data_IF_098753018623
#
_entry.id   IF_098753018623
#
_cell.length_a   1.000
_cell.length_b   1.000
_cell.length_c   1.000
_cell.angle_alpha   90.00
_cell.angle_beta   90.00
_cell.angle_gamma   90.00
#
_symmetry.space_group_name_H-M   'P 1'
#
loop_
_entity.id
_entity.type
_entity.pdbx_description
1 polymer ?
#
# COMPACT_ATOMS: atom_id res chain seq x y z
N UNK A 1 -9.98 -0.13 17.83
CA UNK A 1 -9.39 -1.78 17.94
C UNK A 1 -10.14 -2.50 16.89
N UNK A 2 -11.56 -2.33 16.80
CA UNK A 2 -11.59 -3.87 15.75
C UNK A 2 -11.56 -3.09 14.26
N UNK A 3 -11.12 -2.02 13.90
CA UNK A 3 -10.64 -1.31 12.74
C UNK A 3 -9.36 -1.37 12.45
N UNK A 4 -8.41 -1.48 13.73
CA UNK A 4 -6.85 -2.03 13.35
C UNK A 4 -6.94 -3.78 13.26
N UNK A 5 -7.61 -4.22 13.73
CA UNK A 5 -7.43 -5.40 13.66
C UNK A 5 -8.05 -6.31 12.14
N UNK A 6 -9.53 -5.55 11.81
CA UNK A 6 -9.57 -5.29 10.60
C UNK A 6 -8.64 -5.56 9.44
N UNK A 7 -7.56 -4.30 9.57
CA UNK A 7 -7.00 -3.63 8.31
C UNK A 7 -5.48 -5.07 8.73
N UNK A 8 -5.13 -5.40 9.67
CA UNK A 8 -4.04 -6.40 9.96
C UNK A 8 -4.70 -7.45 9.52
N UNK A 9 -5.91 -7.98 9.94
CA UNK A 9 -6.15 -9.42 8.92
C UNK A 9 -6.62 -9.38 7.41
N UNK A 10 -6.99 -8.41 6.62
CA UNK A 10 -7.02 -8.11 5.67
C UNK A 10 -5.28 -8.21 5.02
N UNK A 11 -4.76 -7.43 4.97
CA UNK A 11 -3.52 -7.54 4.81
C UNK A 11 -2.40 -8.56 5.33
N UNK A 12 -2.70 -9.62 6.09
CA UNK A 12 -1.87 -10.86 6.32
C UNK A 12 -2.56 -11.54 5.16
N UNK A 13 -4.36 -11.91 5.08
CA UNK A 13 -4.29 -12.57 4.32
C UNK A 13 -4.16 -12.78 2.57
N UNK A 14 -3.83 -11.21 2.10
CA UNK A 14 -3.94 -10.74 0.93
C UNK A 14 -2.49 -10.77 0.59
N UNK A 15 -1.28 -10.66 1.91
CA UNK A 15 0.14 -11.30 1.59
C UNK A 15 0.39 -12.56 1.37
N UNK A 16 -0.43 -13.53 2.50
CA UNK A 16 -0.20 -15.19 2.35
C UNK A 16 -0.90 -15.52 0.96
N UNK A 17 -1.91 -14.91 0.33
CA UNK A 17 -2.21 -15.48 -1.08
C UNK A 17 -1.79 -14.93 -2.04
N UNK A 18 -0.09 -13.94 -2.18
CA UNK A 18 0.42 -13.08 -2.73
C UNK A 18 1.61 -14.38 -2.75
N UNK A 19 1.79 -14.55 -1.68
CA UNK A 19 3.40 -15.24 -1.21
C UNK A 19 2.67 -17.18 -1.72
N UNK A 20 1.60 -17.52 -1.89
CA UNK A 20 0.73 -18.75 -2.45
C UNK A 20 1.17 -18.37 -4.23
N UNK A 21 0.32 -17.51 -4.36
CA UNK A 21 0.65 -17.55 -5.99
C UNK A 21 2.02 -16.94 -6.51
N UNK A 22 3.18 -16.35 -5.50
CA UNK A 22 4.45 -16.30 -5.93
C UNK A 22 5.12 -17.50 -5.87
N UNK A 23 4.87 -18.88 -4.95
CA UNK A 23 5.15 -19.89 -5.25
C UNK A 23 4.44 -20.91 -6.10
N UNK A 24 3.20 -20.68 -6.51
CA UNK A 24 2.72 -21.74 -7.45
C UNK A 24 3.08 -21.13 -8.79
N UNK A 25 3.08 -20.22 -9.13
CA UNK A 25 3.53 -19.55 -10.31
C UNK A 25 4.98 -19.37 -10.96
N UNK A 26 5.55 -19.62 -9.75
CA UNK A 26 7.12 -18.36 -9.68
C UNK A 26 7.66 -17.37 -9.96
N UNK A 27 6.64 -16.54 -9.28
CA UNK A 27 6.21 -15.01 -9.74
C UNK A 27 7.13 -14.35 -8.59
N UNK A 28 7.99 -13.84 -8.95
CA UNK A 28 9.26 -13.19 -7.88
C UNK A 28 8.62 -11.67 -7.29
N UNK A 29 8.04 -10.98 -8.39
CA UNK A 29 7.52 -9.79 -7.86
C UNK A 29 5.93 -9.89 -7.10
N UNK A 30 5.34 -11.16 -7.36
CA UNK A 30 4.01 -11.44 -6.21
C UNK A 30 5.25 -11.34 -4.81
N UNK A 31 6.11 -12.32 -4.95
CA UNK A 31 6.78 -13.05 -3.53
C UNK A 31 6.86 -11.34 -2.90
N UNK A 32 8.01 -10.15 -3.57
CA UNK A 32 8.02 -9.22 -2.64
C UNK A 32 6.98 -8.19 -2.20
N UNK A 33 5.89 -8.51 -2.91
CA UNK A 33 4.92 -7.58 -2.64
C UNK A 33 4.08 -8.43 -1.57
N UNK A 34 3.84 -9.92 -1.25
CA UNK A 34 3.80 -10.43 -0.61
C UNK A 34 4.20 -10.39 0.99
N UNK A 35 5.82 -10.23 0.80
CA UNK A 35 7.16 -10.47 1.66
C UNK A 35 6.18 -8.55 2.60
N UNK A 36 5.90 -7.67 1.86
CA UNK A 36 5.81 -6.32 2.09
C UNK A 36 4.85 -6.07 2.80
N UNK A 37 3.61 -6.54 2.05
CA UNK A 37 2.33 -6.61 2.56
C UNK A 37 2.29 -7.34 4.07
N UNK A 38 2.98 -8.46 4.36
CA UNK A 38 2.77 -8.65 6.10
C UNK A 38 3.97 -8.56 6.74
N UNK A 39 4.59 -7.45 6.30
CA UNK A 39 5.38 -6.71 6.69
C UNK A 39 4.86 -5.66 8.02
N UNK A 40 3.65 -4.92 6.79
CA UNK A 40 3.28 -4.26 7.58
C UNK A 40 2.42 -4.39 9.00
N UNK A 41 1.90 -5.02 8.69
CA UNK A 41 0.93 -6.06 10.06
C UNK A 41 1.80 -6.57 11.49
N UNK A 42 2.90 -7.08 10.39
CA UNK A 42 3.86 -7.46 11.52
C UNK A 42 4.48 -5.87 12.38
N UNK A 43 4.54 -4.80 12.08
CA UNK A 43 4.99 -3.49 12.49
C UNK A 43 4.32 -2.88 13.34
N UNK A 44 2.77 -3.24 13.25
CA UNK A 44 1.78 -2.99 13.94
C UNK A 44 1.72 -3.60 15.08
N UNK A 45 1.81 -4.87 15.26
CA UNK A 45 1.19 -5.87 16.43
C UNK A 45 2.78 -6.24 16.66
N UNK A 46 3.93 -5.72 16.28
CA UNK A 46 4.89 -5.33 17.29
C UNK A 46 4.90 -3.77 18.13
N UNK A 47 4.51 -3.39 17.54
CA UNK A 47 4.37 -1.51 18.64
C UNK A 47 2.69 -1.95 18.94
N UNK A 48 1.58 -2.29 18.88
CA UNK A 48 0.71 -2.36 19.36
C UNK A 48 0.29 -3.44 20.38
N UNK A 49 0.55 -4.68 20.05
CA UNK A 49 0.02 -5.50 20.97
C UNK A 49 1.45 -6.43 21.91
N UNK A 50 2.83 -6.07 21.67
CA UNK A 50 3.87 -6.57 21.74
C UNK A 50 5.29 -5.29 22.70
N UNK A 51 4.21 -4.28 22.47
CA UNK A 51 4.82 -2.69 23.20
C UNK A 51 6.75 -2.93 22.52
N UNK A 52 6.54 -3.22 21.35
CA UNK A 52 8.09 -2.82 20.51
C UNK A 52 8.50 -1.45 20.56
N UNK A 53 7.40 -0.60 20.69
CA UNK A 53 7.44 0.83 20.23
C UNK A 53 7.08 0.85 18.74
N UNK A 54 7.21 2.52 18.63
CA UNK A 54 6.94 3.08 17.24
C UNK A 54 7.95 2.81 16.24
N UNK A 55 9.75 2.70 16.97
CA UNK A 55 10.61 2.75 15.75
C UNK A 55 10.24 1.16 14.68
N UNK A 56 9.83 0.14 16.29
CA UNK A 56 9.79 -1.59 15.62
C UNK A 56 8.90 -1.05 14.62
N UNK A 57 7.35 -0.64 14.31
CA UNK A 57 6.55 -0.54 13.69
C UNK A 57 7.46 0.21 12.39
N UNK A 58 8.03 1.54 12.25
CA UNK A 58 8.69 2.18 11.09
C UNK A 58 9.69 1.36 10.15
N UNK A 59 10.65 0.69 10.75
CA UNK A 59 11.30 -0.58 10.56
C UNK A 59 10.62 -1.67 9.16
N UNK A 60 9.33 -1.72 9.88
CA UNK A 60 8.67 -2.59 8.41
C UNK A 60 7.78 -2.38 8.22
N UNK A 61 7.29 -1.26 8.36
CA UNK A 61 6.47 0.06 7.47
C UNK A 61 7.38 0.56 6.13
N UNK A 62 9.25 0.30 6.38
CA UNK A 62 10.04 1.09 5.56
C UNK A 62 10.21 -0.39 4.34
N UNK A 63 9.91 -1.55 5.26
CA UNK A 63 10.10 -2.88 4.49
C UNK A 63 9.24 -3.18 3.11
N UNK A 64 7.80 -2.76 3.88
CA UNK A 64 6.74 -2.70 3.40
C UNK A 64 6.20 -1.91 1.84
N UNK A 65 6.80 -0.74 2.13
CA UNK A 65 6.95 0.88 1.43
C UNK A 65 8.02 0.04 0.41
N UNK A 66 9.27 -0.18 0.17
CA UNK A 66 10.75 -0.59 -0.60
C UNK A 66 9.54 -1.67 -1.24
N UNK A 67 9.13 -2.46 -0.62
CA UNK A 67 8.68 -4.13 -1.38
C UNK A 67 7.17 -3.61 -2.39
N UNK A 68 6.76 -2.41 -2.10
CA UNK A 68 5.64 -1.94 -3.23
C UNK A 68 6.27 -1.61 -3.75
N UNK A 69 7.35 -0.46 -4.37
CA UNK A 69 8.14 0.18 -5.26
C UNK A 69 8.84 -1.14 -6.21
N UNK A 70 9.46 -2.07 -5.41
CA UNK A 70 10.15 -3.00 -6.28
C UNK A 70 9.05 -3.75 -6.99
N UNK A 71 7.94 -3.97 -6.32
CA UNK A 71 7.18 -4.79 -7.26
C UNK A 71 6.27 -3.95 -7.91
N UNK A 72 6.56 -2.58 -8.20
CA UNK A 72 5.61 -1.81 -9.04
C UNK A 72 6.53 -1.78 -10.26
N UNK A 73 7.64 -1.40 -9.76
CA UNK A 73 9.12 -1.48 -10.94
C UNK A 73 9.18 -3.01 -12.02
N UNK A 74 8.91 -3.95 -11.17
CA UNK A 74 9.12 -5.28 -11.61
C UNK A 74 7.98 -5.55 -12.40
N UNK A 75 6.98 -5.27 -11.87
CA UNK A 75 5.44 -5.60 -13.07
C UNK A 75 5.60 -4.03 -14.04
N UNK A 76 5.68 -3.10 -14.05
CA UNK A 76 4.82 -2.35 -15.08
C UNK A 76 6.26 -1.55 -15.66
N UNK A 77 7.23 -1.58 -15.09
CA UNK A 77 8.72 -1.01 -15.83
C UNK A 77 9.98 -1.97 -16.50
N UNK A 78 9.45 -3.26 -16.65
CA UNK A 78 10.67 -4.17 -16.93
C UNK A 78 11.14 -3.83 -18.23
N UNK A 79 11.01 -3.11 -18.93
CA UNK A 79 11.94 -2.07 -20.10
C UNK A 79 12.40 -0.99 -19.82
N UNK A 80 11.76 -0.41 -18.58
CA UNK A 80 12.40 1.14 -18.19
C UNK A 80 13.00 1.26 -17.06
N UNK A 81 13.41 0.52 -16.40
CA UNK A 81 13.62 0.16 -15.35
C UNK A 81 14.84 1.45 -14.75
N UNK A 82 15.41 1.97 -15.27
CA UNK A 82 16.24 3.08 -15.34
C UNK A 82 15.68 4.22 -14.37
N UNK A 83 14.10 4.36 -15.12
CA UNK A 83 13.67 5.78 -14.58
C UNK A 83 12.73 5.02 -13.41
N UNK A 84 12.61 3.94 -13.27
CA UNK A 84 11.94 3.13 -11.98
C UNK A 84 12.87 3.10 -10.77
N UNK A 85 14.03 2.69 -11.54
CA UNK A 85 14.99 2.64 -10.17
C UNK A 85 15.38 3.75 -9.59
N UNK A 86 14.81 5.24 -10.19
CA UNK A 86 15.47 6.65 -9.69
C UNK A 86 14.33 6.71 -8.60
N UNK A 87 13.10 6.21 -9.01
CA UNK A 87 12.15 6.03 -8.00
C UNK A 87 12.41 5.36 -7.03
N UNK A 88 12.72 4.33 -6.80
CA UNK A 88 13.17 3.00 -5.91
C UNK A 88 14.07 3.78 -4.62
N UNK A 89 15.06 4.23 -5.61
CA UNK A 89 16.16 5.17 -4.80
C UNK A 89 16.06 6.26 -3.90
N UNK A 90 14.96 6.90 -4.58
CA UNK A 90 14.62 8.38 -3.63
C UNK A 90 13.72 8.02 -2.63
N UNK A 91 12.84 6.89 -2.69
CA UNK A 91 12.21 5.95 -1.72
C UNK A 91 13.04 5.62 -0.68
N UNK A 92 13.83 5.00 -1.27
CA UNK A 92 15.18 4.70 0.40
C UNK A 92 15.65 5.86 0.56
N UNK A 93 16.31 6.70 0.03
CA UNK A 93 16.57 7.74 1.15
C UNK A 93 15.52 8.36 2.16
N UNK A 94 14.30 8.86 1.34
CA UNK A 94 13.56 9.37 2.27
C UNK A 94 12.97 8.24 3.35
N UNK A 95 12.77 6.79 3.01
CA UNK A 95 13.05 5.77 4.13
C UNK A 95 14.16 6.23 5.36
N UNK A 96 15.08 5.76 4.51
CA UNK A 96 16.19 5.98 5.82
C UNK A 96 16.10 7.60 6.54
N UNK A 97 15.78 8.42 5.79
CA UNK A 97 15.70 9.84 6.60
C UNK A 97 14.75 9.90 7.54
N UNK A 98 14.06 9.20 7.07
CA UNK A 98 12.87 8.58 8.38
C UNK A 98 12.87 7.87 9.62
N UNK A 99 13.46 7.06 9.12
CA UNK A 99 13.75 6.42 10.35
C UNK A 99 15.26 7.15 10.84
N UNK A 100 16.45 7.71 10.59
CA UNK A 100 16.75 8.48 11.38
C UNK A 100 16.10 9.57 12.28
N UNK A 101 14.99 10.08 11.27
CA UNK A 101 14.07 11.07 12.55
C UNK A 101 13.25 10.42 13.74
N UNK A 102 13.00 9.10 13.17
CA UNK A 102 12.13 8.87 14.42
C UNK A 102 13.30 8.48 15.90
N UNK A 103 14.75 8.10 14.85
CA UNK A 103 15.42 7.63 16.37
C UNK A 103 15.89 9.04 17.16
N UNK A 104 16.00 10.02 16.11
CA UNK A 104 16.51 11.26 16.63
C UNK A 104 15.09 11.86 18.10
N UNK A 105 14.17 11.39 17.26
CA UNK A 105 13.06 11.93 18.03
C UNK A 105 12.62 11.60 18.96
N UNK A 106 12.63 10.18 18.99
CA UNK A 106 11.71 8.87 19.95
C UNK A 106 12.35 9.22 21.18
N UNK A 107 13.67 9.44 21.91
CA UNK A 107 13.78 9.78 22.75
C UNK A 107 13.60 10.83 24.15
N UNK A 108 12.97 11.62 22.94
CA UNK A 108 12.66 13.19 23.92
C UNK A 108 10.72 13.19 23.53
N UNK A 109 10.12 13.29 24.91
CA UNK A 109 8.82 13.25 24.86
C UNK A 109 8.81 14.85 25.21
N UNK A 110 10.21 15.79 25.18
CA UNK A 110 9.73 17.19 26.22
C UNK A 110 9.40 18.51 25.24
N UNK A 111 9.73 18.19 23.72
CA UNK A 111 9.67 19.16 22.58
C UNK A 111 9.31 19.68 21.53
N UNK A 112 7.86 18.57 21.06
CA UNK A 112 7.32 18.69 20.18
C UNK A 112 7.17 19.67 19.23
N UNK A 113 7.56 20.68 19.03
CA UNK A 113 7.44 21.71 17.96
C UNK A 113 7.88 21.56 16.54
N UNK A 114 9.29 22.05 16.37
CA UNK A 114 9.39 21.91 14.81
C UNK A 114 10.24 20.42 14.50
N UNK A 115 10.46 19.65 15.31
CA UNK A 115 10.84 17.92 14.67
C UNK A 115 9.57 17.26 14.29
N UNK A 116 8.33 17.98 14.83
CA UNK A 116 7.31 16.43 14.81
C UNK A 116 6.81 17.01 12.97
N UNK A 117 6.99 18.60 13.07
CA UNK A 117 6.13 18.87 11.08
C UNK A 117 7.70 18.23 10.33
N UNK A 118 8.61 18.48 11.34
CA UNK A 118 9.38 18.01 9.89
C UNK A 118 9.45 16.42 9.37
N UNK A 119 9.34 15.25 10.93
CA UNK A 119 8.75 14.31 10.66
C UNK A 119 7.16 14.29 9.73
N UNK A 120 6.32 14.58 9.69
CA UNK A 120 5.10 14.47 9.48
C UNK A 120 5.39 15.23 7.80
N UNK A 121 5.96 15.73 7.71
CA UNK A 121 6.08 16.77 6.17
C UNK A 121 7.32 15.85 5.36
N UNK A 122 8.00 15.24 6.22
CA UNK A 122 9.04 13.79 5.09
C UNK A 122 7.78 12.69 5.22
N UNK A 123 7.06 12.29 6.17
CA UNK A 123 6.33 11.02 5.63
C UNK A 123 4.87 11.17 4.65
N UNK A 124 4.50 12.45 4.40
CA UNK A 124 3.71 12.45 3.34
C UNK A 124 4.57 12.51 1.37
N UNK A 125 5.41 12.91 1.66
CA UNK A 125 6.01 12.97 0.26
C UNK A 125 6.28 11.45 0.06
N UNK A 126 7.20 10.97 1.31
CA UNK A 126 7.23 9.27 0.95
C UNK A 126 5.80 8.40 0.87
N UNK A 127 4.86 8.41 1.82
CA UNK A 127 4.01 7.84 1.38
C UNK A 127 3.07 8.34 0.03
N UNK A 128 3.25 9.27 -0.24
CA UNK A 128 1.88 9.74 -1.02
C UNK A 128 3.13 9.47 -2.91
N UNK A 129 4.54 9.50 -2.86
CA UNK A 129 5.47 9.08 -4.02
C UNK A 129 5.32 7.51 -4.40
N UNK A 130 5.31 6.59 -3.15
CA UNK A 130 4.87 4.98 -3.57
C UNK A 130 3.39 4.84 -3.75
N UNK A 131 2.31 5.10 -3.33
CA UNK A 131 1.28 4.79 -3.66
C UNK A 131 0.87 5.51 -4.64
N UNK A 132 1.07 6.65 -4.92
CA UNK A 132 1.11 6.85 -5.87
C UNK A 132 1.40 6.81 -7.47
N UNK A 133 2.85 6.70 -6.79
CA UNK A 133 3.66 5.56 -7.95
C UNK A 133 2.75 4.10 -8.80
N UNK A 134 2.57 3.91 -7.32
CA UNK A 134 1.42 2.54 -7.64
C UNK A 134 0.29 2.76 -8.47
N UNK A 135 -0.51 3.32 -8.01
CA UNK A 135 -1.95 3.96 -8.78
C UNK A 135 -1.86 4.44 -10.25
N UNK A 136 -0.69 5.81 -10.15
CA UNK A 136 -0.42 5.45 -11.87
C UNK A 136 0.14 4.86 -12.89
N UNK A 137 0.71 3.81 -12.30
CA UNK A 137 1.06 2.54 -12.86
C UNK A 137 -0.10 1.48 -13.16
N UNK A 138 -0.98 1.33 -12.01
CA UNK A 138 -1.97 0.65 -12.29
C UNK A 138 -2.98 1.37 -13.00
N UNK A 139 -3.39 2.61 -13.26
CA UNK A 139 -4.17 4.10 -14.02
C UNK A 139 -3.26 3.31 -15.63
N UNK A 140 -2.50 3.57 -15.79
CA UNK A 140 -1.95 3.39 -16.84
C UNK A 140 -2.05 1.74 -17.65
N UNK A 141 -1.95 0.68 -16.88
CA UNK A 141 -1.93 -0.33 -17.29
C UNK A 141 -3.75 -0.88 -17.63
N UNK A 142 -4.62 0.03 -16.86
CA UNK A 142 -6.24 0.22 -17.53
C UNK A 142 -5.92 0.96 -18.40
N UNK A 143 -5.65 1.71 -18.89
CA UNK A 143 -5.84 2.83 -20.19
C UNK A 143 -5.62 2.02 -21.28
N UNK A 144 -4.38 0.94 -21.02
CA UNK A 144 -3.88 -0.09 -22.45
C UNK A 144 -4.52 -0.88 -22.30
N UNK A 145 -5.35 -1.60 -20.89
CA UNK A 145 -5.98 -3.16 -21.50
C UNK A 145 -7.92 -2.53 -21.70
N UNK A 146 -8.37 -1.27 -21.75
CA UNK A 146 -9.43 -0.96 -21.89
C UNK A 146 -9.98 -1.31 -23.15
N UNK A 147 -9.48 -1.25 -24.17
CA UNK A 147 -9.17 -1.03 -25.47
C UNK A 147 -9.20 -2.55 -26.01
N UNK A 148 -8.49 -3.41 -25.36
CA UNK A 148 -8.05 -5.25 -25.46
C UNK A 148 -9.34 -6.06 -24.98
N UNK A 149 -9.12 -7.29 -26.00
CA UNK A 149 -10.26 -8.16 -26.01
C UNK A 149 -9.91 -9.09 -24.96
N UNK A 150 -10.14 -8.66 -24.29
CA UNK A 150 -9.41 -9.36 -22.52
C UNK A 150 -10.45 -9.27 -21.58
N UNK A 151 -11.17 -10.57 -20.63
CA UNK A 151 -12.06 -10.65 -19.48
C UNK A 151 -11.98 -9.39 -18.98
N UNK A 152 -13.38 -8.55 -18.96
CA UNK A 152 -13.14 -7.07 -18.12
C UNK A 152 -13.41 -7.24 -16.59
N UNK A 153 -13.05 -8.15 -15.72
CA UNK A 153 -12.63 -8.48 -14.36
C UNK A 153 -11.24 -8.00 -14.49
N UNK A 154 -10.45 -8.25 -15.43
CA UNK A 154 -9.23 -7.75 -15.68
C UNK A 154 -8.61 -6.49 -15.68
N UNK A 155 -9.98 -5.43 -16.30
CA UNK A 155 -9.43 -4.42 -16.31
C UNK A 155 -9.75 -3.69 -14.92
N UNK A 156 -11.30 -4.16 -14.39
CA UNK A 156 -11.99 -3.80 -13.25
C UNK A 156 -10.63 -4.29 -11.89
N UNK A 157 -9.34 -5.47 -12.24
CA UNK A 157 -8.62 -4.93 -10.81
C UNK A 157 -7.64 -4.11 -11.19
N UNK A 158 -7.36 -3.68 -12.50
CA UNK A 158 -6.38 -2.53 -12.51
C UNK A 158 -6.83 -1.42 -12.25
N UNK A 159 -8.03 -1.07 -12.18
CA UNK A 159 -9.12 -0.03 -12.04
C UNK A 159 -9.37 0.14 -9.97
N UNK A 160 -9.20 -0.49 -9.67
CA UNK A 160 -9.37 -0.96 -8.77
C UNK A 160 -8.48 -0.55 -7.55
N UNK A 161 -7.19 -1.34 -8.24
CA UNK A 161 -5.84 -1.06 -7.63
C UNK A 161 -5.61 0.31 -7.82
N UNK A 162 -5.49 0.67 -8.89
CA UNK A 162 -5.31 2.45 -8.70
C UNK A 162 -6.32 3.43 -8.15
N UNK A 163 -7.44 3.23 -7.34
CA UNK A 163 -8.12 3.55 -6.44
C UNK A 163 -8.04 3.51 -5.49
N UNK A 164 -7.89 2.41 -5.06
CA UNK A 164 -7.14 2.22 -3.58
C UNK A 164 -5.84 2.35 -3.33
N UNK A 165 -4.72 2.38 -4.27
CA UNK A 165 -3.47 3.45 -4.16
C UNK A 165 -3.72 4.44 -3.66
N UNK A 166 -4.36 5.19 -5.11
CA UNK A 166 -4.69 6.98 -4.65
C UNK A 166 -5.22 7.32 -3.38
N UNK A 167 -6.33 6.62 -3.04
CA UNK A 167 -6.61 6.30 -1.61
C UNK A 167 -5.43 6.62 -0.68
N UNK A 168 -4.74 5.45 -0.21
CA UNK A 168 -3.69 5.45 0.32
C UNK A 168 -2.46 6.32 0.16
N UNK A 169 -1.97 7.04 -0.86
CA UNK A 169 -1.38 8.17 -1.01
C UNK A 169 -1.40 9.43 -0.48
N UNK A 170 -2.91 9.54 0.01
CA UNK A 170 -3.52 10.73 0.48
C UNK A 170 -3.78 10.46 2.16
N UNK A 171 -3.02 9.59 2.96
CA UNK A 171 -3.31 8.71 4.23
C UNK A 171 -2.77 9.61 5.41
N UNK A 172 -1.41 10.30 4.99
CA UNK A 172 -0.49 11.08 5.52
C UNK A 172 -1.23 12.51 5.54
N UNK A 173 -1.69 12.68 4.84
CA UNK A 173 -2.43 14.52 4.70
C UNK A 173 -3.12 14.61 5.73
N UNK A 174 -3.98 13.68 6.37
CA UNK A 174 -4.82 14.28 7.95
C UNK A 174 -4.05 14.45 9.18
N UNK A 175 -2.77 13.68 8.84
CA UNK A 175 -1.84 13.64 10.00
C UNK A 175 -0.75 15.36 10.29
N UNK A 176 -0.78 15.78 9.29
CA UNK A 176 -0.70 17.13 9.71
C UNK A 176 -1.33 18.74 10.45
N UNK A 177 -2.69 18.12 10.55
CA UNK A 177 -3.67 18.44 11.10
C UNK A 177 -3.96 18.25 13.00
N UNK A 178 -2.78 17.49 13.02
CA UNK A 178 -2.91 16.62 14.52
C UNK A 178 -2.41 17.67 15.45
N UNK A 179 -2.78 18.15 16.68
CA UNK A 179 -2.89 18.61 17.59
C UNK A 179 -1.19 18.91 18.21
N UNK A 180 -0.78 19.76 18.18
CA UNK A 180 0.59 19.96 19.32
C UNK A 180 0.70 19.46 20.39
N UNK A 181 1.92 18.63 20.69
CA UNK A 181 1.73 17.76 22.21
C UNK A 181 0.69 17.08 22.45
N UNK A 182 -0.36 16.39 21.72
CA UNK A 182 -1.25 15.58 21.48
C UNK A 182 -0.94 14.00 21.54
N UNK A 183 -1.29 13.14 22.39
CA UNK A 183 -0.81 11.29 21.97
C UNK A 183 -1.82 11.50 20.45
N UNK A 184 -1.38 10.85 19.48
CA UNK A 184 -2.12 10.37 18.53
C UNK A 184 -3.44 9.45 18.93
N UNK A 185 -4.82 9.99 18.27
CA UNK A 185 -5.61 8.98 18.52
C UNK A 185 -5.89 9.22 20.01
N UNK A 186 -5.55 10.71 21.02
CA UNK A 186 -6.04 10.27 22.21
C UNK A 186 -7.76 10.83 22.41
N UNK A 187 -8.10 9.99 23.40
CA UNK A 187 -9.95 9.90 23.42
C UNK A 187 -10.45 11.42 23.63
N UNK A 188 -9.63 12.06 25.15
CA UNK A 188 -10.35 13.46 25.38
C UNK A 188 -9.85 14.56 24.37
N UNK A 189 -9.32 14.36 23.14
CA UNK A 189 -9.38 15.62 22.34
C UNK A 189 -9.59 14.97 21.10
N UNK A 190 -10.74 16.15 21.09
CA UNK A 190 -12.15 15.43 19.72
C UNK A 190 -11.15 15.68 18.02
N UNK A 191 -9.60 16.82 18.02
CA UNK A 191 -9.53 16.82 16.88
C UNK A 191 -8.62 16.07 16.39
N UNK A 192 -7.72 15.36 17.38
CA UNK A 192 -7.28 14.42 17.28
C UNK A 192 -7.95 12.88 17.26
N UNK A 193 -9.18 12.55 17.69
CA UNK A 193 -9.59 11.51 17.34
C UNK A 193 -9.91 11.51 16.45
N UNK A 194 -11.03 12.66 15.56
CA UNK A 194 -11.26 12.62 14.15
C UNK A 194 -10.06 12.96 13.01
N UNK A 195 -8.69 12.90 13.43
CA UNK A 195 -7.56 12.69 12.33
C UNK A 195 -7.61 11.05 12.31
N UNK A 196 -7.51 10.44 13.60
CA UNK A 196 -7.29 8.90 13.50
C UNK A 196 -8.57 8.07 13.23
N UNK A 197 -9.50 8.95 13.50
CA UNK A 197 -10.71 8.21 12.80
C UNK A 197 -10.47 8.21 10.97
N UNK A 198 -10.12 9.19 10.60
CA UNK A 198 -10.41 9.40 8.92
C UNK A 198 -9.16 8.31 8.18
N UNK A 199 -7.96 8.60 8.96
CA UNK A 199 -6.37 7.74 8.98
C UNK A 199 -7.03 6.40 8.36
N UNK A 200 -7.83 6.13 9.88
CA UNK A 200 -8.35 4.57 9.97
C UNK A 200 -8.79 4.08 8.89
N UNK A 201 -9.78 4.65 8.40
CA UNK A 201 -10.64 4.55 7.62
C UNK A 201 -10.39 4.60 6.03
N UNK A 202 -9.45 5.14 5.84
CA UNK A 202 -8.97 5.29 4.20
C UNK A 202 -8.01 4.42 4.50
N UNK A 203 -7.03 3.64 5.39
CA UNK A 203 -6.20 2.51 5.69
C UNK A 203 -7.39 0.78 5.44
N UNK A 204 -8.47 1.56 5.98
CA UNK A 204 -9.41 0.05 6.14
C UNK A 204 -9.75 0.17 4.71
N UNK A 205 -10.15 1.09 3.71
CA UNK A 205 -10.94 1.06 2.71
C UNK A 205 -10.10 0.32 1.82
N UNK A 206 -8.42 1.29 1.82
CA UNK A 206 -7.81 0.52 1.00
C UNK A 206 -7.38 -1.30 1.07
N UNK A 207 -7.17 -1.75 2.32
CA UNK A 207 -7.05 -2.60 2.55
C UNK A 207 -7.97 -3.38 2.17
N UNK A 208 -9.17 -3.34 2.09
CA UNK A 208 -10.58 -3.81 1.32
C UNK A 208 -10.61 -4.19 0.15
N UNK A 209 -10.55 -2.56 -0.43
CA UNK A 209 -10.42 -2.56 -2.37
C UNK A 209 -9.23 -3.06 -2.56
N UNK A 210 -8.25 -3.05 -1.96
CA UNK A 210 -6.90 -3.81 -2.33
C UNK A 210 -7.10 -5.44 -2.51
N UNK A 211 -7.61 -5.72 -1.78
CA UNK A 211 -7.61 -7.28 -1.18
C UNK A 211 -8.87 -7.73 -2.32
N UNK A 212 -10.19 -7.20 -2.47
CA UNK A 212 -10.84 -7.44 -3.24
C UNK A 212 -10.46 -7.68 -4.85
N UNK A 213 -9.34 -6.33 -5.63
CA UNK A 213 -9.13 -6.09 -6.52
C UNK A 213 -7.88 -7.42 -6.64
N UNK A 214 -7.21 -8.31 -5.77
CA UNK A 214 -6.36 -9.25 -6.01
C UNK A 214 -7.38 -10.69 -6.32
N UNK A 215 -7.98 -11.18 -4.72
CA UNK A 215 -8.79 -11.87 -4.83
C UNK A 215 -9.82 -12.17 -5.65
N UNK A 216 -10.22 -11.32 -5.94
CA UNK A 216 -11.52 -11.01 -7.39
C UNK A 216 -12.76 -11.92 -6.97
N UNK A 217 -13.59 -12.03 -6.36
CA UNK A 217 -14.38 -13.08 -5.90
C UNK A 217 -15.25 -13.59 -6.87
N UNK A 218 -16.01 -14.58 -7.22
CA UNK A 218 -16.69 -14.93 -7.91
C UNK A 218 -18.03 -14.02 -8.26
N UNK A 219 -18.84 -13.93 -7.23
CA UNK A 219 -19.49 -12.70 -7.90
C UNK A 219 -19.26 -11.26 -8.37
N UNK A 220 -18.40 -11.10 -8.12
CA UNK A 220 -17.37 -9.93 -8.66
C UNK A 220 -16.78 -9.69 -10.07
N UNK A 221 -16.26 -11.12 -10.47
CA UNK A 221 -16.02 -11.17 -11.71
C UNK A 221 -17.12 -11.56 -12.44
N UNK A 222 -18.30 -12.39 -12.12
CA UNK A 222 -19.26 -12.14 -12.80
C UNK A 222 -20.29 -11.22 -13.30
N UNK A 223 -19.81 -10.34 -12.25
CA UNK A 223 -21.00 -8.80 -12.28
C UNK A 223 -19.65 -8.13 -13.72
N UNK A 224 -18.79 -7.98 -13.99
CA UNK A 224 -17.99 -7.39 -15.11
C UNK A 224 -17.54 -8.35 -16.00
N UNK A 225 -18.02 -9.56 -15.96
CA UNK A 225 -18.17 -10.34 -16.98
C UNK A 225 -19.40 -10.27 -17.63
N UNK A 226 -20.13 -9.93 -17.22
CA UNK A 226 -21.71 -10.11 -17.34
C UNK A 226 -22.11 -10.34 -19.24
N UNK A 227 -21.73 -9.49 -19.73
CA UNK A 227 -21.71 -9.21 -21.46
C UNK A 227 -20.68 -9.47 -21.87
N UNK A 228 -19.19 -10.26 -21.19
CA UNK A 228 -18.15 -10.75 -22.40
C UNK A 228 -18.83 -12.64 -22.73
N UNK A 229 -18.97 -12.16 -23.60
CA UNK A 229 -18.62 -13.66 -24.83
C UNK A 229 -17.28 -13.90 -24.79
N UNK A 230 -16.89 -15.12 -24.37
CA UNK A 230 -15.50 -15.41 -24.31
C UNK A 230 -15.57 -16.14 -25.98
N UNK A 231 -15.01 -15.82 -27.55
CA UNK A 231 -14.23 -16.14 -28.08
C UNK A 231 -13.21 -17.23 -27.81
N UNK A 232 -13.77 -18.28 -27.86
CA UNK A 232 -13.23 -20.00 -27.37
C UNK A 232 -11.61 -19.46 -27.04
N UNK A 233 -11.14 -19.88 -25.99
CA UNK A 233 -10.10 -20.17 -24.74
C UNK A 233 -8.62 -19.38 -25.32
N UNK A 234 -8.53 -18.22 -24.72
CA UNK A 234 -6.87 -17.66 -24.24
C UNK A 234 -7.17 -17.56 -22.87
N UNK A 235 -6.65 -18.34 -21.83
CA UNK A 235 -6.41 -18.15 -20.94
C UNK A 235 -5.33 -17.10 -20.66
N UNK A 236 -5.34 -15.45 -20.81
CA UNK A 236 -4.46 -15.13 -20.62
C UNK A 236 -3.63 -15.46 -18.83
N UNK A 237 -2.41 -15.97 -18.51
CA UNK A 237 -1.86 -16.29 -17.73
C UNK A 237 -1.44 -14.13 -17.00
N UNK A 238 -0.90 -14.42 -16.03
CA UNK A 238 -0.70 -12.96 -15.08
C UNK A 238 0.19 -12.69 -15.71
N UNK A 239 1.60 -13.49 -16.21
CA UNK A 239 2.44 -12.47 -16.72
C UNK A 239 2.78 -12.52 -18.35
N UNK A 240 1.71 -12.72 -19.02
CA UNK A 240 1.19 -12.58 -20.26
C UNK A 240 0.47 -11.16 -20.29
N UNK A 241 -0.58 -11.02 -19.06
CA UNK A 241 -1.16 -9.82 -19.04
C UNK A 241 -0.09 -8.56 -18.58
N UNK A 242 1.09 -8.72 -18.28
CA UNK A 242 1.77 -7.88 -17.63
C UNK A 242 2.91 -7.60 -19.37
N UNK A 243 2.59 -8.25 -20.07
CA UNK A 243 4.11 -8.37 -21.25
C UNK A 243 2.91 -7.07 -22.34
N UNK A 244 1.77 -7.50 -22.50
CA UNK A 244 1.02 -6.57 -23.24
C UNK A 244 1.07 -5.00 -23.01
#
# INVERSE_FOLDING_TARGET
MSLLFGFILMLILTGLFFLYKAFQNRLKNMAILGIGTIAFPIGFIGNFVLNLGSIFQEYFVFIGLISVVIFTNMTFYKGQMKKANIILIIVIILGIIQIIMFHLYYPIEVKRNIYYYLRVSLDLPYVFLVFNWLAYSCYLAFERLKEQDIEPWIKARYKLLAISSFILSLHSIPEFFQPKNIRWGNPSDHISLAIFGITAVMAIVYAIIFSISWFMPKPIKNYFNKDYKTDIEKEYTEEELMEL
#
